data_IF_501144813673
#
_entry.id   IF_501144813673
#
_cell.length_a   1.000
_cell.length_b   1.000
_cell.length_c   1.000
_cell.angle_alpha   90.00
_cell.angle_beta   90.00
_cell.angle_gamma   90.00
#
_symmetry.space_group_name_H-M   'P 1'
#
loop_
_entity.id
_entity.type
_entity.pdbx_description
1 polymer ?
#
# COMPACT_ATOMS: atom_id res chain seq x y z
N UNK A 1 -5.13 -9.01 21.16
CA UNK A 1 -4.87 -9.46 19.61
C UNK A 1 -4.92 -8.46 18.86
N UNK A 2 -4.22 -8.28 18.11
CA UNK A 2 -3.27 -6.82 17.18
C UNK A 2 -3.33 -7.44 15.88
N UNK A 3 -3.76 -6.70 15.13
CA UNK A 3 -3.57 -6.48 13.38
C UNK A 3 -4.05 -5.05 12.28
N UNK A 4 -3.63 -4.61 11.64
CA UNK A 4 -4.28 -4.02 10.79
C UNK A 4 -5.13 -4.23 10.08
N UNK A 5 -6.65 -4.14 9.63
CA UNK A 5 -7.53 -4.14 8.28
C UNK A 5 -7.42 -4.18 7.29
N UNK A 6 -6.33 -3.36 7.06
CA UNK A 6 -5.65 -2.96 6.05
C UNK A 6 -4.89 -3.76 5.17
N UNK A 7 -4.34 -4.82 5.69
CA UNK A 7 -3.48 -5.94 5.32
C UNK A 7 -4.05 -6.91 5.08
N UNK A 8 -5.43 -7.77 5.09
CA UNK A 8 -5.94 -8.50 4.65
C UNK A 8 -5.61 -8.96 2.98
N UNK A 9 -4.29 -9.20 2.92
CA UNK A 9 -4.15 -9.87 1.17
C UNK A 9 -4.51 -10.75 0.65
N UNK A 10 -4.54 -12.24 1.66
CA UNK A 10 -5.28 -13.13 1.44
C UNK A 10 -6.39 -14.17 2.30
N UNK A 11 -7.37 -14.63 2.19
CA UNK A 11 -8.57 -15.14 2.83
C UNK A 11 -7.89 -16.72 2.97
N UNK A 12 -7.58 -17.11 3.93
CA UNK A 12 -7.37 -18.72 3.94
C UNK A 12 -8.43 -18.82 5.23
N UNK A 13 -8.87 -20.25 4.89
CA UNK A 13 -9.63 -21.02 6.04
C UNK A 13 -11.02 -20.09 6.56
N UNK A 14 -11.95 -19.03 5.80
CA UNK A 14 -13.15 -19.06 6.18
C UNK A 14 -14.02 -20.05 5.68
N UNK A 15 -14.34 -19.98 7.99
CA UNK A 15 -15.28 -20.66 7.53
C UNK A 15 -16.77 -20.09 7.52
N UNK A 16 -17.80 -20.64 7.04
CA UNK A 16 -18.85 -20.07 6.81
C UNK A 16 -19.50 -19.30 7.93
N UNK A 17 -19.38 -19.98 9.43
CA UNK A 17 -19.87 -19.19 10.63
C UNK A 17 -19.19 -17.33 10.73
N UNK A 18 -18.30 -17.93 10.13
CA UNK A 18 -17.17 -16.32 11.00
C UNK A 18 -16.91 -15.48 9.05
N UNK A 19 -17.13 -16.06 8.28
CA UNK A 19 -17.06 -15.63 7.01
C UNK A 19 -17.61 -13.97 6.42
N UNK A 20 -18.96 -13.54 7.42
CA UNK A 20 -19.34 -12.41 7.13
C UNK A 20 -17.79 -11.24 7.91
N UNK A 21 -16.89 -11.85 8.57
CA UNK A 21 -15.93 -11.09 9.28
C UNK A 21 -14.83 -10.83 8.85
N UNK A 22 -14.71 -11.27 7.27
CA UNK A 22 -13.46 -11.54 6.20
C UNK A 22 -13.47 -10.24 5.69
N UNK A 23 -12.06 -9.42 5.44
CA UNK A 23 -11.90 -8.09 4.30
C UNK A 23 -11.60 -7.17 5.36
N UNK A 24 -10.96 -7.67 6.95
CA UNK A 24 -10.60 -7.08 8.24
C UNK A 24 -11.18 -6.49 8.94
N UNK A 25 -13.00 -7.20 8.84
CA UNK A 25 -13.93 -6.62 9.87
C UNK A 25 -13.24 -7.08 11.60
N UNK A 26 -11.74 -7.06 11.91
CA UNK A 26 -11.40 -7.48 12.96
C UNK A 26 -12.37 -7.25 14.46
N UNK A 27 -12.80 -5.48 14.25
CA UNK A 27 -13.59 -4.79 15.08
C UNK A 27 -14.70 -5.45 15.05
N UNK A 28 -15.40 -5.66 14.76
CA UNK A 28 -16.24 -6.31 14.37
C UNK A 28 -16.72 -7.65 14.91
N UNK A 29 -15.91 -8.68 14.66
CA UNK A 29 -15.79 -10.07 14.95
C UNK A 29 -15.51 -9.69 16.62
N UNK A 30 -14.81 -8.88 16.94
CA UNK A 30 -13.99 -8.70 18.78
C UNK A 30 -15.65 -8.40 19.13
N UNK A 31 -16.34 -7.01 18.85
CA UNK A 31 -17.17 -6.07 19.48
C UNK A 31 -18.70 -7.64 19.31
N UNK A 32 -18.89 -8.32 18.36
CA UNK A 32 -19.70 -9.24 17.85
C UNK A 32 -20.00 -10.86 18.57
N UNK A 33 -18.45 -11.32 18.97
CA UNK A 33 -18.63 -12.81 18.91
C UNK A 33 -17.52 -12.45 20.30
N UNK A 34 -16.53 -12.14 20.22
CA UNK A 34 -15.61 -11.35 21.96
C UNK A 34 -16.32 -11.37 22.60
N UNK A 35 -16.54 -10.03 22.70
CA UNK A 35 -17.56 -9.42 23.51
C UNK A 35 -18.90 -9.37 24.13
N UNK A 36 -19.19 -10.65 23.66
CA UNK A 36 -20.51 -11.60 24.22
C UNK A 36 -20.45 -12.57 25.73
N UNK A 37 -18.90 -12.96 25.22
CA UNK A 37 -18.46 -13.90 26.14
C UNK A 37 -17.65 -13.10 27.19
N UNK A 38 -16.99 -12.25 26.49
CA UNK A 38 -16.23 -11.27 27.86
C UNK A 38 -15.65 -9.91 27.30
N UNK A 39 -15.63 -8.84 28.40
CA UNK A 39 -15.41 -7.58 28.09
C UNK A 39 -13.61 -7.54 27.43
N UNK A 40 -14.47 -6.79 26.37
CA UNK A 40 -13.19 -6.07 25.22
C UNK A 40 -13.07 -4.92 25.36
N UNK A 41 -11.79 -4.30 25.61
CA UNK A 41 -11.41 -2.73 24.75
C UNK A 41 -10.28 -2.88 23.91
N UNK A 42 -11.27 -2.35 22.95
CA UNK A 42 -10.65 -1.79 21.65
C UNK A 42 -10.09 -0.80 21.58
N UNK A 43 -8.93 -0.71 21.48
CA UNK A 43 -8.07 0.47 20.94
C UNK A 43 -7.82 0.35 19.24
N UNK A 44 -7.75 2.01 18.63
CA UNK A 44 -8.00 2.47 17.54
C UNK A 44 -6.62 2.78 16.85
N UNK A 45 -6.01 3.84 18.05
CA UNK A 45 -5.57 4.93 17.94
C UNK A 45 -3.83 4.81 18.23
N UNK A 46 -3.43 3.96 19.64
CA UNK A 46 -2.23 4.05 19.91
C UNK A 46 -1.42 3.27 19.15
N UNK A 47 -1.59 2.29 18.25
CA UNK A 47 -0.14 1.87 17.32
C UNK A 47 -1.02 2.56 15.90
N UNK A 48 -1.47 3.69 15.71
CA UNK A 48 -1.00 3.98 14.43
C UNK A 48 -0.23 5.05 13.95
N UNK A 49 1.15 4.46 14.43
CA UNK A 49 2.24 5.15 14.00
C UNK A 49 3.08 4.06 12.96
N UNK A 50 3.19 4.80 11.56
CA UNK A 50 4.25 4.08 11.10
C UNK A 50 5.61 4.37 10.86
N UNK A 51 6.22 3.11 11.39
CA UNK A 51 7.85 3.11 11.55
C UNK A 51 9.05 3.30 10.01
N UNK A 52 8.20 3.28 8.90
CA UNK A 52 8.81 3.07 8.11
C UNK A 52 8.17 4.21 7.02
N UNK A 53 7.10 4.33 6.83
CA UNK A 53 6.39 5.36 5.70
C UNK A 53 6.60 7.02 6.22
N UNK A 54 6.82 7.65 4.59
CA UNK A 54 6.87 8.88 4.88
C UNK A 54 5.82 9.45 4.94
N UNK A 55 5.20 10.98 5.07
CA UNK A 55 4.24 11.58 5.16
C UNK A 55 3.40 11.26 4.20
N UNK A 56 4.30 11.68 2.57
CA UNK A 56 3.34 10.99 1.60
C UNK A 56 2.56 10.22 1.16
N UNK A 57 3.30 8.77 1.61
CA UNK A 57 3.07 7.32 1.46
C UNK A 57 2.21 6.99 2.26
N UNK A 58 1.90 7.93 3.86
CA UNK A 58 0.92 7.57 4.69
C UNK A 58 -0.31 8.31 4.32
N UNK A 59 -0.13 9.18 4.05
CA UNK A 59 -1.53 10.02 3.22
C UNK A 59 -2.41 9.36 1.57
N UNK A 60 -0.98 9.15 0.87
CA UNK A 60 -1.89 8.31 0.01
C UNK A 60 -2.25 7.18 -0.03
N UNK A 61 -1.55 6.44 1.04
CA UNK A 61 -1.99 5.14 0.93
C UNK A 61 -2.87 4.92 2.01
N UNK A 62 -3.55 5.93 2.66
CA UNK A 62 -4.76 6.37 3.91
C UNK A 62 -5.81 6.17 3.00
N UNK A 63 -5.82 6.91 1.38
CA UNK A 63 -7.14 7.03 0.75
C UNK A 63 -7.73 6.16 0.14
N UNK A 64 -7.38 4.61 0.00
CA UNK A 64 -7.86 3.45 0.09
C UNK A 64 -8.53 3.33 0.96
N UNK A 65 -8.91 3.73 2.65
CA UNK A 65 -9.60 3.44 3.45
C UNK A 65 -10.01 4.62 4.74
N UNK A 66 -10.94 5.45 3.42
CA UNK A 66 -11.07 6.55 4.76
C UNK A 66 -12.01 6.94 5.88
N UNK A 67 -12.44 5.34 6.09
CA UNK A 67 -13.29 5.42 7.51
C UNK A 67 -12.10 4.85 8.49
N UNK A 68 -10.77 4.81 8.18
CA UNK A 68 -9.86 4.47 9.18
C UNK A 68 -8.53 5.39 9.33
N UNK A 69 -8.28 6.01 10.80
CA UNK A 69 -7.25 6.96 10.70
C UNK A 69 -5.93 6.63 9.80
N UNK A 70 -5.57 7.74 9.40
CA UNK A 70 -4.75 8.26 8.26
C UNK A 70 -3.45 7.80 9.55
N UNK A 71 -2.46 7.03 8.83
CA UNK A 71 -1.38 6.29 9.96
C UNK A 71 -0.04 7.74 9.70
N UNK A 72 0.00 8.12 11.08
CA UNK A 72 1.36 9.49 10.45
C UNK A 72 2.63 8.03 10.59
N UNK A 73 3.64 9.11 10.27
CA UNK A 73 5.62 8.70 10.35
C UNK A 73 5.99 8.93 11.90
N UNK A 74 6.11 7.89 11.89
CA UNK A 74 7.23 8.00 13.57
C UNK A 74 8.07 9.25 13.81
N UNK A 75 7.83 9.95 14.86
CA UNK A 75 8.62 11.18 15.32
C UNK A 75 9.79 10.28 16.38
N UNK A 76 10.11 9.25 16.73
CA UNK A 76 11.34 8.73 16.91
C UNK A 76 12.79 8.71 15.94
N UNK A 77 13.75 8.95 17.00
CA UNK A 77 15.17 9.73 15.83
C UNK A 77 15.69 8.06 14.84
N UNK A 78 15.31 7.05 15.49
CA UNK A 78 15.80 5.73 14.35
C UNK A 78 15.15 5.72 13.38
N UNK A 79 13.60 6.45 13.31
CA UNK A 79 12.94 6.33 12.24
C UNK A 79 12.90 7.37 11.28
N UNK A 80 13.54 8.43 11.99
CA UNK A 80 13.86 9.59 11.39
C UNK A 80 15.55 9.13 10.40
N UNK A 81 15.65 9.19 9.06
CA UNK A 81 16.60 9.13 8.29
C UNK A 81 16.21 10.39 7.56
N UNK A 82 17.11 11.34 7.24
CA UNK A 82 17.26 12.38 6.03
C UNK A 82 17.65 11.50 5.05
N UNK A 83 17.00 11.96 4.16
CA UNK A 83 16.85 11.28 2.28
C UNK A 83 16.54 12.32 2.07
N UNK A 84 17.65 12.98 1.09
CA UNK A 84 17.63 14.27 0.27
C UNK A 84 17.05 13.82 -0.83
N UNK A 85 17.04 13.32 -1.35
CA UNK A 85 15.97 13.40 -3.21
C UNK A 85 15.03 12.16 -3.16
N UNK A 86 14.38 12.52 -4.11
CA UNK A 86 13.48 11.59 -4.74
C UNK A 86 11.95 10.67 -3.40
N UNK A 87 11.53 11.63 -2.68
CA UNK A 87 10.75 10.94 -1.61
C UNK A 87 9.31 11.02 -1.89
N UNK A 88 8.40 10.24 -1.65
CA UNK A 88 6.82 10.74 -2.10
C UNK A 88 6.26 9.50 -2.78
N UNK A 89 5.35 10.18 -3.66
CA UNK A 89 4.85 8.95 -4.45
C UNK A 89 4.71 9.62 -5.77
N UNK A 90 4.74 8.81 -7.09
CA UNK A 90 4.79 8.99 -8.08
C UNK A 90 4.55 8.40 -9.67
N UNK A 91 3.88 9.01 -10.22
CA UNK A 91 3.61 8.33 -11.35
C UNK A 91 4.63 7.98 -12.38
N UNK A 92 5.00 7.45 -13.28
CA UNK A 92 5.55 6.97 -14.42
C UNK A 92 5.57 6.65 -15.39
N UNK A 93 5.87 7.13 -16.71
CA UNK A 93 5.21 6.79 -17.95
C UNK A 93 6.67 5.16 -17.96
N UNK A 94 5.66 3.98 -19.29
CA UNK A 94 6.10 2.79 -19.41
C UNK A 94 7.51 3.10 -20.00
N UNK A 95 7.82 3.87 -20.79
CA UNK A 95 8.84 4.29 -21.49
C UNK A 95 9.84 4.34 -20.86
N UNK A 96 9.91 4.75 -19.42
CA UNK A 96 11.34 5.57 -18.37
C UNK A 96 11.27 4.81 -17.53
N UNK A 97 10.81 3.87 -17.38
CA UNK A 97 10.91 2.37 -16.29
C UNK A 97 12.58 1.75 -16.12
N UNK A 98 12.91 1.77 -17.22
CA UNK A 98 14.55 1.13 -17.89
C UNK A 98 15.41 2.10 -16.60
N UNK A 99 15.31 3.55 -17.32
CA UNK A 99 16.00 4.74 -16.85
C UNK A 99 16.05 4.31 -15.48
N UNK A 100 14.85 4.82 -14.76
CA UNK A 100 14.18 4.78 -13.31
C UNK A 100 14.49 3.59 -12.40
N UNK A 101 14.87 2.45 -13.05
CA UNK A 101 15.33 1.49 -12.24
C UNK A 101 16.44 1.64 -12.25
N UNK A 102 17.38 1.89 -13.13
CA UNK A 102 19.02 1.94 -13.06
C UNK A 102 18.99 3.33 -12.18
N UNK A 103 18.19 4.46 -11.94
CA UNK A 103 18.70 5.27 -11.23
C UNK A 103 18.60 5.23 -9.68
N UNK A 104 17.72 4.34 -9.59
CA UNK A 104 16.78 4.60 -7.90
C UNK A 104 16.93 3.26 -7.29
N UNK A 105 16.89 2.22 -8.82
CA UNK A 105 17.10 0.69 -7.99
C UNK A 105 16.01 0.09 -6.88
N UNK A 106 14.54 0.41 -7.51
CA UNK A 106 13.33 0.09 -6.66
C UNK A 106 13.53 -1.74 -6.79
N UNK A 107 12.77 -1.70 -5.63
CA UNK A 107 11.75 -3.64 -5.89
C UNK A 107 10.93 -3.19 -6.82
N UNK A 108 10.84 -4.14 -7.71
CA UNK A 108 9.67 -4.23 -8.68
C UNK A 108 8.53 -5.07 -7.91
N UNK A 109 7.67 -4.23 -7.95
CA UNK A 109 6.17 -4.89 -7.29
C UNK A 109 5.12 -5.25 -8.40
N UNK A 110 4.57 -6.41 -8.60
CA UNK A 110 3.73 -7.28 -9.40
C UNK A 110 2.93 -7.96 -9.21
N UNK A 111 1.54 -8.34 -9.83
CA UNK A 111 0.48 -8.74 -9.39
C UNK A 111 0.86 -10.11 -9.57
N UNK A 112 1.64 -10.54 -10.76
CA UNK A 112 2.22 -12.25 -10.47
C UNK A 112 3.09 -12.39 -11.79
N UNK A 113 3.68 -13.42 -11.51
CA UNK A 113 4.28 -13.70 -12.75
C UNK A 113 4.65 -13.76 -14.00
N UNK A 114 3.03 -13.31 -14.45
CA UNK A 114 2.62 -13.10 -15.66
C UNK A 114 2.85 -11.28 -16.07
N UNK A 115 2.80 -10.88 -15.36
CA UNK A 115 3.36 -9.25 -15.63
C UNK A 115 4.80 -9.20 -15.94
N UNK A 116 5.02 -8.67 -17.47
CA UNK A 116 6.40 -8.45 -17.86
C UNK A 116 7.12 -7.24 -16.59
N UNK A 117 8.51 -7.83 -16.45
CA UNK A 117 9.49 -6.77 -15.38
C UNK A 117 10.40 -6.75 -15.58
N UNK A 118 11.21 -6.04 -15.73
CA UNK A 118 13.20 -6.10 -15.82
C UNK A 118 13.64 -7.28 -15.06
N UNK A 119 14.20 -8.31 -15.09
CA UNK A 119 14.36 -9.14 -14.12
C UNK A 119 15.47 -8.83 -13.79
N UNK A 120 16.59 -8.08 -14.14
CA UNK A 120 17.41 -7.60 -13.86
C UNK A 120 18.05 -7.21 -12.17
N UNK A 121 16.29 -6.29 -12.23
CA UNK A 121 15.90 -5.97 -11.00
C UNK A 121 15.44 -7.08 -9.88
N UNK A 122 15.57 -6.72 -8.80
CA UNK A 122 14.27 -7.69 -7.73
C UNK A 122 13.06 -7.14 -8.17
N UNK A 123 12.12 -8.59 -8.04
CA UNK A 123 10.82 -8.73 -8.03
C UNK A 123 10.25 -8.96 -7.43
N UNK A 124 8.98 -8.88 -6.49
CA UNK A 124 8.19 -9.57 -5.64
C UNK A 124 6.75 -9.69 -6.13
N UNK A 125 5.95 -10.61 -6.11
CA UNK A 125 4.86 -10.19 -5.73
C UNK A 125 4.03 -9.61 -4.98
N UNK A 126 2.84 -8.59 -5.01
CA UNK A 126 2.44 -8.13 -4.16
C UNK A 126 1.79 -8.83 -2.78
N UNK A 127 1.26 -10.13 -2.65
CA UNK A 127 1.04 -10.68 -1.74
C UNK A 127 2.41 -11.18 -1.05
N UNK A 128 3.95 -11.84 -1.12
CA UNK A 128 4.70 -12.21 -1.24
C UNK A 128 5.65 -11.13 -0.28
N UNK A 129 5.19 -9.76 -0.73
CA UNK A 129 5.75 -8.29 -0.37
C UNK A 129 4.97 -8.37 1.12
N UNK A 130 4.12 -8.53 1.71
CA UNK A 130 3.65 -8.84 3.29
C UNK A 130 4.75 -9.09 4.41
N UNK A 131 5.11 -8.09 5.49
CA UNK A 131 6.41 -8.35 6.52
C UNK A 131 7.53 -7.81 5.56
N UNK A 132 8.08 -7.66 4.43
CA UNK A 132 9.01 -7.08 3.75
C UNK A 132 9.15 -5.26 3.98
N UNK A 133 10.21 -5.21 3.85
CA UNK A 133 10.39 -3.28 3.61
C UNK A 133 11.36 -2.84 2.80
N UNK A 134 11.82 -1.95 2.00
CA UNK A 134 12.07 -1.46 1.02
C UNK A 134 12.53 -0.18 0.86
N UNK A 135 13.50 -0.08 -0.02
CA UNK A 135 13.74 1.28 0.71
C UNK A 135 12.98 1.92 -0.37
N UNK A 136 12.58 2.01 -1.68
CA UNK A 136 12.07 2.09 -2.85
C UNK A 136 11.32 1.06 -3.71
N UNK A 137 9.77 1.35 -4.10
CA UNK A 137 8.81 0.35 -4.68
C UNK A 137 8.63 1.11 -6.23
N UNK A 138 8.60 0.02 -7.15
CA UNK A 138 8.08 0.14 -8.32
C UNK A 138 6.94 -0.38 -8.52
N UNK A 139 5.75 -0.16 -8.50
CA UNK A 139 4.79 -0.69 -8.86
C UNK A 139 3.97 -1.18 -10.35
N UNK A 140 3.74 -1.91 -10.55
CA UNK A 140 3.44 -2.54 -11.85
C UNK A 140 1.29 -2.77 -11.37
N UNK A 141 0.60 -1.77 -11.68
CA UNK A 141 -0.57 -1.72 -11.04
C UNK A 141 -1.40 -2.57 -12.03
N UNK A 142 -2.69 -3.13 -11.88
CA UNK A 142 -3.44 -4.06 -12.36
C UNK A 142 -4.66 -2.93 -12.68
N UNK A 143 -5.54 -3.14 -13.70
CA UNK A 143 -6.92 -2.06 -14.50
C UNK A 143 -7.31 -1.28 -13.79
N UNK A 144 -8.07 -2.10 -12.04
CA UNK A 144 -8.55 -1.32 -11.15
C UNK A 144 -7.97 -1.09 -10.36
N UNK A 145 -6.71 -0.64 -10.05
CA UNK A 145 -5.21 0.19 -9.17
C UNK A 145 -5.46 1.18 -10.15
N UNK A 146 -4.99 1.22 -11.78
CA UNK A 146 -5.32 2.39 -12.59
C UNK A 146 -6.36 3.09 -12.63
N UNK A 147 -7.57 2.53 -12.18
CA UNK A 147 -9.11 3.10 -12.60
C UNK A 147 -9.03 4.10 -10.70
N UNK A 148 -8.52 3.51 -9.87
CA UNK A 148 -8.47 3.73 -8.74
C UNK A 148 -7.40 5.07 -8.75
N UNK A 149 -6.08 4.78 -9.11
CA UNK A 149 -5.56 6.46 -9.07
C UNK A 149 -6.29 7.17 -9.82
N UNK A 150 -6.84 7.37 -10.75
CA UNK A 150 -7.36 8.36 -11.64
C UNK A 150 -8.60 8.83 -10.77
N UNK A 151 -9.40 8.02 -10.52
CA UNK A 151 -10.56 8.76 -9.51
C UNK A 151 -10.43 7.73 -8.25
N UNK A 152 -10.19 8.32 -6.99
CA UNK A 152 -10.01 7.95 -5.58
C UNK A 152 -11.49 7.38 -5.02
N UNK A 153 -12.18 7.70 -5.87
CA UNK A 153 -13.87 7.01 -5.49
C UNK A 153 -14.39 5.54 -6.34
N UNK A 154 -13.19 5.61 -7.54
CA UNK A 154 -13.94 4.36 -8.00
C UNK A 154 -13.50 3.07 -6.73
N UNK A 155 -14.88 2.26 -7.08
CA UNK A 155 -14.49 1.24 -6.32
C UNK A 155 -13.57 0.21 -6.67
N UNK A 156 -12.82 -0.63 -6.01
CA UNK A 156 -11.44 -0.83 -6.16
C UNK A 156 -12.38 -2.07 -4.89
N UNK A 157 -12.31 -4.02 -5.58
CA UNK A 157 -12.18 -5.20 -4.77
C UNK A 157 -11.38 -5.34 -3.60
N UNK A 158 -12.07 -5.77 -2.65
CA UNK A 158 -11.17 -5.67 -1.25
C UNK A 158 -9.60 -5.93 -1.25
N UNK A 159 -9.86 -7.44 -1.20
CA UNK A 159 -7.78 -8.06 -2.04
C UNK A 159 -7.62 -7.43 -2.81
N UNK A 160 -7.61 -6.49 -4.10
CA UNK A 160 -7.33 -5.90 -4.30
C UNK A 160 -6.51 -4.78 -4.30
N UNK A 161 -7.67 -4.15 -3.25
CA UNK A 161 -7.30 -2.83 -2.92
C UNK A 161 -6.17 -2.63 -1.43
N UNK A 162 -6.33 -4.48 -0.13
CA UNK A 162 -5.04 -4.20 0.59
C UNK A 162 -4.10 -4.96 -0.13
N UNK A 163 -3.92 -5.37 -1.14
CA UNK A 163 -2.87 -5.43 -1.85
C UNK A 163 -2.04 -3.97 -2.35
N UNK A 164 -2.75 -3.33 -2.89
CA UNK A 164 -2.10 -2.22 -3.31
C UNK A 164 -1.70 -1.59 -2.07
N UNK A 165 -2.57 -1.35 -1.24
CA UNK A 165 -2.03 -0.68 0.45
C UNK A 165 -0.76 -1.65 0.70
N UNK A 166 -0.75 -2.89 0.62
CA UNK A 166 0.18 -3.45 1.34
C UNK A 166 1.85 -3.30 0.60
N UNK A 167 1.60 -3.05 -1.10
CA UNK A 167 2.34 -2.89 -2.11
C UNK A 167 3.21 -1.52 -1.67
N UNK A 168 2.36 -0.32 -1.50
CA UNK A 168 2.64 1.25 -1.22
C UNK A 168 3.29 1.35 0.06
N UNK A 169 3.02 0.81 0.89
CA UNK A 169 3.21 1.20 2.52
C UNK A 169 4.70 -0.22 2.48
N UNK A 170 4.98 -0.92 1.64
CA UNK A 170 6.77 -1.72 1.85
C UNK A 170 8.02 -0.61 1.59
N UNK A 171 7.15 0.79 0.95
CA UNK A 171 8.66 1.86 0.89
C UNK A 171 8.78 2.04 2.12
N UNK A 172 10.35 3.03 2.03
CA UNK A 172 10.12 4.07 3.18
C UNK A 172 10.11 5.04 2.22
N UNK A 173 10.87 5.21 1.69
CA UNK A 173 10.80 6.48 0.59
C UNK A 173 10.18 7.11 -0.74
N UNK A 174 10.26 6.13 -1.69
CA UNK A 174 9.12 6.14 -2.36
C UNK A 174 8.88 5.26 -3.31
N UNK A 175 7.44 5.78 -3.71
CA UNK A 175 7.03 4.77 -4.13
C UNK A 175 6.64 5.13 -5.92
N UNK A 176 7.21 4.38 -7.15
CA UNK A 176 6.85 4.58 -8.11
C UNK A 176 5.48 3.87 -8.55
N UNK A 177 5.21 4.55 -9.71
CA UNK A 177 3.63 3.65 -10.36
C UNK A 177 3.64 3.59 -11.88
N UNK A 178 3.71 2.81 -12.22
CA UNK A 178 4.00 2.24 -13.53
C UNK A 178 2.49 2.92 -14.33
N UNK A 179 2.17 4.01 -14.95
CA UNK A 179 0.74 4.73 -15.28
C UNK A 179 1.09 5.43 -16.84
N UNK A 180 0.26 4.92 -17.99
CA UNK A 180 0.60 5.60 -19.21
C UNK A 180 -0.02 6.68 -18.80
N UNK A 181 0.23 8.17 -19.09
CA UNK A 181 -0.65 9.60 -18.91
C UNK A 181 -0.01 10.54 -19.28
N UNK A 182 -0.91 11.62 -19.79
CA UNK A 182 -1.07 12.51 -20.18
C UNK A 182 -0.44 13.84 -20.02
N UNK A 183 0.26 15.01 -20.16
CA UNK A 183 0.76 15.86 -19.06
C UNK A 183 -0.41 16.60 -18.57
N UNK A 184 -1.35 16.93 -19.27
CA UNK A 184 -2.97 17.42 -19.07
C UNK A 184 -3.56 16.82 -18.06
N UNK A 185 -3.34 15.04 -17.73
CA UNK A 185 -4.05 14.27 -16.12
C UNK A 185 -3.42 15.40 -14.83
N UNK A 186 -4.26 15.50 -14.41
CA UNK A 186 -4.30 15.89 -12.82
C UNK A 186 -4.57 14.79 -12.15
N UNK A 187 -3.42 14.79 -10.98
CA UNK A 187 -3.90 13.22 -10.17
C UNK A 187 -3.57 14.63 -8.79
N UNK A 188 -4.07 13.44 -7.71
CA UNK A 188 -4.62 14.33 -6.55
C UNK A 188 -3.04 13.71 -5.60
N UNK A 189 -2.49 14.27 -4.74
CA UNK A 189 -1.33 14.13 -3.86
C UNK A 189 -0.57 13.18 -4.52
N UNK A 190 -0.44 13.08 -5.93
CA UNK A 190 1.00 12.18 -6.45
C UNK A 190 1.84 12.96 -7.81
N UNK A 191 2.89 12.78 -7.11
CA UNK A 191 3.94 13.70 -8.36
C UNK A 191 3.97 12.74 -10.02
N UNK A 192 3.80 13.78 -10.46
CA UNK A 192 4.27 13.28 -12.35
C UNK A 192 6.04 13.07 -12.66
N UNK A 193 6.93 11.91 -12.51
CA UNK A 193 7.99 11.66 -12.46
C UNK A 193 8.56 12.14 -14.02
N UNK A 194 8.96 13.66 -14.15
CA UNK A 194 9.86 13.86 -15.23
C UNK A 194 11.23 13.71 -15.58
N UNK A 195 11.92 13.26 -16.35
CA UNK A 195 13.41 13.11 -16.64
C UNK A 195 14.23 14.66 -17.39
#
# INVERSE_FOLDING_TARGET
MVGDPRQVTYLTHITSKYGKYSDGKIKDFISNELGKKIKCNIDEFTLNSSHRNNMSICQFSAKMYPDLPIPLPCSCLNCRRVFPQHEGVFLIKPHDVERYLNEYNPVQLRWSSAVRVNKKFNVVNFGESKGLTFERALIYPTKDMISWIYNNNFHIKNQTRAKLYVGITRARYSVAIVIDFSDEDEFKDVNKFKY
#
